data_IF_300315319699
#
_entry.id   IF_300315319699
#
_cell.length_a   1.000
_cell.length_b   1.000
_cell.length_c   1.000
_cell.angle_alpha   90.00
_cell.angle_beta   90.00
_cell.angle_gamma   90.00
#
_symmetry.space_group_name_H-M   'P 1'
#
loop_
_entity.id
_entity.type
_entity.pdbx_description
1 polymer ?
#
# COMPACT_ATOMS: atom_id res chain seq x y z
N UNK A 1 -27.41 -0.86 13.44
CA UNK A 1 -25.94 -1.13 14.78
C UNK A 1 -25.52 -2.11 14.08
N UNK A 2 -24.40 -2.47 13.46
CA UNK A 2 -23.70 -3.39 13.31
C UNK A 2 -22.77 -3.87 14.46
N UNK A 3 -22.80 -4.99 15.08
CA UNK A 3 -21.86 -5.41 16.45
C UNK A 3 -20.84 -6.05 15.94
N UNK A 4 -20.01 -4.73 16.50
CA UNK A 4 -18.16 -4.98 15.89
C UNK A 4 -17.46 -5.90 17.29
N UNK A 5 -18.23 -5.91 17.06
CA UNK A 5 -17.77 -7.41 19.10
C UNK A 5 -17.92 -8.82 18.50
N UNK A 6 -18.01 -9.57 16.72
CA UNK A 6 -17.52 -10.64 16.70
C UNK A 6 -16.28 -10.32 15.79
N UNK A 7 -15.72 -9.54 15.59
CA UNK A 7 -14.45 -9.36 14.95
C UNK A 7 -13.40 -8.61 16.28
N UNK A 8 -13.86 -8.24 17.43
CA UNK A 8 -12.95 -7.69 18.28
C UNK A 8 -13.36 -8.59 19.45
N UNK A 9 -14.08 -9.40 20.04
CA UNK A 9 -14.25 -10.40 21.32
C UNK A 9 -14.30 -11.49 21.62
N UNK A 10 -14.41 -12.16 19.69
CA UNK A 10 -14.32 -13.85 20.03
C UNK A 10 -12.87 -14.39 20.37
N UNK A 11 -13.12 -14.47 21.37
CA UNK A 11 -11.56 -15.05 22.29
C UNK A 11 -11.34 -16.16 21.76
N UNK A 12 -9.80 -15.94 21.46
CA UNK A 12 -9.65 -17.18 21.05
C UNK A 12 -9.73 -17.84 20.03
N UNK A 13 -10.45 -17.68 18.59
CA UNK A 13 -10.40 -17.72 17.27
C UNK A 13 -9.66 -16.44 16.32
N UNK A 14 -8.90 -16.71 15.15
CA UNK A 14 -8.39 -16.07 14.20
C UNK A 14 -9.93 -15.29 13.39
N UNK A 15 -9.77 -14.12 13.20
CA UNK A 15 -10.91 -13.08 12.80
C UNK A 15 -11.84 -14.13 11.52
N UNK A 16 -13.46 -13.99 11.91
CA UNK A 16 -14.13 -15.03 10.71
C UNK A 16 -13.50 -14.64 9.44
N UNK A 17 -13.21 -14.71 8.53
CA UNK A 17 -13.19 -14.12 7.06
C UNK A 17 -14.13 -14.39 6.29
N UNK A 18 -15.76 -14.64 6.71
CA UNK A 18 -16.71 -14.39 6.60
C UNK A 18 -17.80 -13.09 7.15
N UNK A 19 -16.88 -12.80 8.16
CA UNK A 19 -17.16 -11.41 8.87
C UNK A 19 -16.62 -10.66 8.17
N UNK A 20 -15.41 -10.21 8.01
CA UNK A 20 -14.89 -9.44 7.66
C UNK A 20 -15.11 -9.50 5.61
N UNK A 21 -15.51 -10.35 5.09
CA UNK A 21 -16.25 -10.02 3.64
C UNK A 21 -17.01 -9.56 3.54
N UNK A 22 -18.07 -9.33 4.84
CA UNK A 22 -19.43 -8.83 4.71
C UNK A 22 -19.62 -7.30 4.69
N UNK A 23 -18.35 -6.83 5.65
CA UNK A 23 -17.92 -5.48 5.81
C UNK A 23 -16.47 -4.81 5.12
N UNK A 24 -16.03 -5.37 4.43
CA UNK A 24 -14.94 -4.76 3.23
C UNK A 24 -15.91 -4.10 2.50
N UNK A 25 -15.26 -2.92 2.05
CA UNK A 25 -15.54 -1.88 0.56
C UNK A 25 -14.66 -1.93 -0.04
N UNK A 26 -15.53 -2.63 -1.04
CA UNK A 26 -14.55 -2.70 -2.52
C UNK A 26 -13.83 -1.21 -3.18
N UNK A 27 -14.22 -0.08 -2.59
CA UNK A 27 -13.81 1.50 -2.38
C UNK A 27 -12.71 2.17 -1.81
N UNK A 28 -11.96 1.00 -0.97
CA UNK A 28 -11.05 1.21 0.27
C UNK A 28 -10.25 0.05 0.14
N UNK A 29 -8.84 0.41 0.60
CA UNK A 29 -8.38 -0.27 1.74
C UNK A 29 -8.44 -0.68 2.87
N UNK A 30 -8.91 -1.89 2.68
CA UNK A 30 -9.45 -2.74 4.04
C UNK A 30 -8.60 -2.92 4.82
N UNK A 31 -8.66 -2.51 6.39
CA UNK A 31 -7.65 -2.96 7.35
C UNK A 31 -8.43 -3.44 8.76
N UNK A 32 -8.20 -4.55 8.93
CA UNK A 32 -8.92 -5.64 9.78
C UNK A 32 -7.88 -5.31 10.97
N UNK A 33 -8.60 -5.25 12.14
CA UNK A 33 -8.00 -5.03 13.38
C UNK A 33 -8.18 -6.06 13.97
N UNK A 34 -7.47 -7.22 14.77
CA UNK A 34 -8.01 -8.42 15.31
C UNK A 34 -6.68 -8.59 16.58
N UNK A 35 -7.27 -8.96 17.58
CA UNK A 35 -6.70 -10.02 18.61
C UNK A 35 -5.22 -10.49 18.16
N UNK A 36 -5.76 -11.97 17.21
CA UNK A 36 -4.37 -12.49 16.81
C UNK A 36 -4.81 -12.58 15.23
N UNK A 37 -3.40 -12.68 14.19
CA UNK A 37 -3.55 -12.29 13.18
C UNK A 37 -3.58 -13.76 12.73
N UNK A 38 -2.61 -14.50 13.40
CA UNK A 38 -2.25 -15.92 13.02
C UNK A 38 -3.45 -16.72 13.48
N UNK A 39 -4.37 -18.08 12.56
CA UNK A 39 -4.76 -19.36 13.16
C UNK A 39 -4.03 -20.51 13.43
N UNK A 40 -4.43 -21.40 14.34
CA UNK A 40 -3.63 -22.60 14.58
C UNK A 40 -2.82 -23.12 13.73
N UNK A 41 -1.62 -22.94 13.16
CA UNK A 41 -0.95 -23.12 12.15
C UNK A 41 -0.36 -22.30 11.09
N UNK A 42 -0.59 -21.09 11.20
CA UNK A 42 0.49 -20.39 10.91
C UNK A 42 1.63 -20.06 11.68
N UNK A 43 2.75 -19.71 11.33
CA UNK A 43 3.90 -19.26 12.10
C UNK A 43 3.34 -17.81 12.73
N UNK A 44 3.71 -17.48 13.86
CA UNK A 44 2.91 -16.45 14.89
C UNK A 44 3.12 -15.15 13.86
N UNK A 45 2.08 -14.43 13.08
CA UNK A 45 2.40 -13.52 12.31
C UNK A 45 1.45 -12.24 13.09
N UNK A 46 2.59 -11.01 13.27
CA UNK A 46 1.57 -9.77 12.95
C UNK A 46 0.91 -8.98 12.72
N UNK A 47 1.18 -9.30 11.62
CA UNK A 47 0.29 -8.43 10.20
C UNK A 47 0.06 -9.61 9.25
N UNK A 48 -0.53 -9.14 7.91
CA UNK A 48 -0.41 -10.40 7.05
C UNK A 48 -1.31 -8.96 5.66
N UNK A 49 -1.16 -9.35 5.01
CA UNK A 49 -1.52 -8.92 3.37
C UNK A 49 -2.13 -10.29 2.93
N UNK A 50 -3.63 -10.47 2.82
CA UNK A 50 -4.22 -11.38 1.37
C UNK A 50 -4.71 -10.85 0.62
N UNK A 51 -3.56 -11.52 -0.74
CA UNK A 51 -3.78 -11.28 -2.29
C UNK A 51 -4.69 -11.93 -2.55
N UNK A 52 -4.96 -12.95 -2.16
CA UNK A 52 -6.88 -13.44 -2.75
C UNK A 52 -8.34 -12.78 -2.21
N UNK A 53 -8.16 -12.01 -1.06
CA UNK A 53 -8.98 -11.45 -0.60
C UNK A 53 -8.90 -10.03 -0.81
N UNK A 54 -7.58 -9.32 -0.95
CA UNK A 54 -7.30 -8.25 -0.99
C UNK A 54 -7.39 -7.17 0.23
N UNK A 55 -6.98 -7.70 1.56
CA UNK A 55 -7.33 -7.02 2.95
C UNK A 55 -5.87 -7.32 3.55
N UNK A 56 -5.89 -5.85 4.27
CA UNK A 56 -5.11 -6.14 5.61
C UNK A 56 -5.52 -6.93 6.59
N UNK A 57 -4.58 -8.07 7.38
CA UNK A 57 -5.34 -8.40 8.70
C UNK A 57 -3.85 -7.77 9.87
N UNK A 58 -3.87 -6.82 10.93
CA UNK A 58 -3.45 -7.14 11.91
C UNK A 58 -3.70 -6.86 13.34
N UNK A 59 -2.57 -7.16 14.13
CA UNK A 59 -2.91 -7.63 15.47
C UNK A 59 -2.90 -5.92 16.04
N UNK A 60 -3.85 -5.72 16.68
CA UNK A 60 -4.23 -4.71 17.78
C UNK A 60 -3.01 -3.85 18.01
N UNK A 61 -2.05 -4.48 18.96
CA UNK A 61 -0.99 -3.93 19.67
C UNK A 61 0.08 -3.05 18.58
N UNK A 62 -0.23 -3.90 17.15
CA UNK A 62 0.76 -2.86 16.10
C UNK A 62 0.26 -1.87 15.26
N UNK A 63 -0.85 -1.31 16.13
CA UNK A 63 -1.57 -0.02 15.61
C UNK A 63 -1.04 1.25 16.54
N UNK A 64 0.17 1.10 17.33
CA UNK A 64 0.46 1.79 17.71
C UNK A 64 1.51 2.79 17.53
N UNK A 65 1.26 4.40 18.05
CA UNK A 65 2.34 5.12 17.34
C UNK A 65 4.16 4.78 17.41
N UNK A 66 4.95 4.92 16.24
CA UNK A 66 6.08 3.77 16.39
C UNK A 66 6.09 2.76 15.38
N UNK A 67 5.32 1.76 15.26
CA UNK A 67 5.02 0.49 14.71
C UNK A 67 4.91 0.67 13.45
N UNK A 68 5.75 -0.04 12.31
CA UNK A 68 6.16 0.20 11.25
C UNK A 68 5.10 -1.01 10.70
N UNK A 69 4.65 -2.29 11.12
CA UNK A 69 3.58 -3.26 10.79
C UNK A 69 2.95 -2.81 9.72
N UNK A 70 1.87 -1.91 10.18
CA UNK A 70 0.91 -1.66 8.85
C UNK A 70 1.69 -1.49 7.55
N UNK A 71 2.73 -0.28 7.81
CA UNK A 71 2.90 0.34 7.22
C UNK A 71 3.26 -0.81 5.96
N UNK A 72 4.34 -1.88 6.82
CA UNK A 72 5.01 -3.06 5.82
C UNK A 72 3.96 -3.96 5.10
N UNK A 73 2.59 -3.59 6.23
CA UNK A 73 1.22 -4.72 5.15
C UNK A 73 1.15 -3.91 3.83
N UNK A 74 0.96 -2.74 4.08
CA UNK A 74 0.48 -1.63 3.00
C UNK A 74 1.25 -1.39 1.95
N UNK A 75 2.64 -1.68 2.30
CA UNK A 75 3.70 -1.81 0.93
C UNK A 75 2.79 -3.40 0.35
N UNK A 76 2.80 -4.62 0.80
CA UNK A 76 2.61 -5.74 0.22
C UNK A 76 1.20 -5.55 -0.56
N UNK A 77 0.62 -4.40 0.10
CA UNK A 77 -0.89 -4.59 -0.85
C UNK A 77 -0.63 -3.90 -1.94
N UNK A 78 0.27 -2.73 -2.46
CA UNK A 78 1.04 -2.25 -3.07
C UNK A 78 2.28 -2.79 -3.89
N UNK A 79 1.85 -3.77 -4.16
CA UNK A 79 2.74 -5.03 -4.60
C UNK A 79 4.12 -4.98 -4.34
N UNK A 80 4.70 -4.82 -3.13
CA UNK A 80 6.33 -4.82 -3.04
C UNK A 80 6.21 -6.05 -2.44
N UNK A 81 7.27 -6.47 -2.77
CA UNK A 81 8.16 -7.76 -1.94
C UNK A 81 8.71 -7.32 -1.05
N UNK A 82 9.52 -8.18 -0.18
CA UNK A 82 10.45 -8.27 0.73
C UNK A 82 11.60 -8.05 0.19
N UNK A 83 12.63 -7.10 0.16
CA UNK A 83 13.88 -7.21 -0.11
C UNK A 83 14.72 -8.35 0.23
N UNK A 84 14.27 -9.22 1.20
CA UNK A 84 14.96 -11.06 1.22
C UNK A 84 14.06 -11.45 0.24
N UNK A 85 12.99 -11.44 -0.52
CA UNK A 85 12.08 -12.20 -0.93
C UNK A 85 13.02 -13.29 -1.60
N UNK A 86 12.91 -14.71 -1.29
CA UNK A 86 13.12 -16.36 -1.43
C UNK A 86 14.30 -16.69 -0.50
N UNK A 87 14.41 -15.71 0.63
CA UNK A 87 14.63 -16.05 1.89
C UNK A 87 13.51 -15.73 3.20
N UNK A 88 12.54 -15.15 2.69
CA UNK A 88 11.15 -15.49 3.71
C UNK A 88 11.26 -16.70 4.47
N UNK A 89 11.51 -17.76 3.98
CA UNK A 89 10.77 -19.28 5.12
C UNK A 89 12.19 -19.92 5.37
N UNK A 90 13.14 -19.20 5.21
CA UNK A 90 14.35 -19.47 5.82
C UNK A 90 15.48 -18.38 5.75
N UNK A 91 15.92 -17.45 7.20
CA UNK A 91 16.73 -16.40 7.12
C UNK A 91 17.87 -17.18 6.74
N UNK A 92 19.54 -16.62 6.45
CA UNK A 92 20.64 -17.24 6.08
C UNK A 92 21.24 -17.56 7.73
N UNK A 93 22.05 -18.67 7.06
CA UNK A 93 22.70 -19.19 8.19
C UNK A 93 24.01 -19.95 7.51
N UNK A 94 24.99 -19.60 8.08
CA UNK A 94 26.47 -20.21 7.39
C UNK A 94 26.59 -21.35 7.16
N UNK A 95 25.42 -22.02 8.12
CA UNK A 95 26.35 -23.92 8.43
C UNK A 95 24.89 -24.59 7.20
N UNK A 96 24.21 -23.45 7.30
CA UNK A 96 22.75 -24.47 6.00
C UNK A 96 22.91 -23.74 4.71
N UNK A 97 23.22 -22.59 4.43
CA UNK A 97 23.46 -22.27 3.49
C UNK A 97 24.77 -21.78 2.94
N UNK A 98 25.95 -22.08 3.64
CA UNK A 98 27.16 -21.47 3.10
C UNK A 98 27.56 -20.03 3.00
N UNK A 99 28.90 -19.23 3.25
CA UNK A 99 29.23 -18.49 3.26
C UNK A 99 30.41 -17.94 2.23
N UNK A 100 30.36 -18.05 1.17
CA UNK A 100 29.13 -17.51 -0.01
C UNK A 100 27.81 -18.85 0.05
N UNK A 101 27.07 -17.82 0.04
CA UNK A 101 25.37 -19.04 -0.18
C UNK A 101 25.86 -19.26 -1.80
N UNK A 102 24.82 -20.78 -2.42
CA UNK A 102 24.62 -20.97 -3.61
C UNK A 102 24.06 -19.62 -4.51
N UNK A 103 23.64 -20.13 -5.46
CA UNK A 103 23.03 -19.18 -6.66
C UNK A 103 21.79 -18.81 -6.44
N UNK A 104 20.64 -19.59 -6.00
CA UNK A 104 19.45 -19.53 -5.79
C UNK A 104 19.20 -19.96 -4.21
N UNK A 105 18.18 -18.88 -3.33
CA UNK A 105 17.85 -18.54 -2.31
C UNK A 105 16.61 -20.20 -1.93
N UNK A 106 16.54 -20.17 -0.29
CA UNK A 106 15.94 -21.29 0.39
C UNK A 106 14.75 -21.69 -0.29
N UNK A 107 14.33 -21.19 -1.15
CA UNK A 107 12.64 -21.57 -1.89
C UNK A 107 13.18 -22.27 -2.76
N UNK A 108 14.23 -22.49 -3.30
CA UNK A 108 14.65 -23.26 -4.45
C UNK A 108 14.21 -22.94 -6.03
N UNK A 109 14.33 -21.32 -6.41
CA UNK A 109 13.50 -20.98 -6.99
C UNK A 109 13.77 -18.97 -7.33
N UNK A 110 14.43 -18.73 -6.22
CA UNK A 110 14.73 -17.39 -6.59
C UNK A 110 15.92 -17.04 -6.67
N UNK A 111 16.42 -16.12 -7.63
CA UNK A 111 18.27 -16.18 -7.90
C UNK A 111 18.76 -15.13 -6.72
N UNK A 112 19.77 -15.71 -5.94
CA UNK A 112 20.46 -15.13 -5.18
C UNK A 112 20.63 -13.44 -5.73
N UNK A 113 20.50 -12.32 -5.03
CA UNK A 113 21.28 -10.97 -5.37
C UNK A 113 22.28 -10.57 -4.99
N UNK A 114 22.83 -9.86 -6.07
CA UNK A 114 24.53 -9.67 -5.80
C UNK A 114 24.56 -8.58 -5.74
N UNK A 115 25.57 -8.23 -4.60
CA UNK A 115 26.19 -6.43 -4.46
C UNK A 115 26.28 -5.81 -5.42
N UNK A 116 26.99 -6.46 -6.50
CA UNK A 116 27.44 -5.41 -7.65
C UNK A 116 25.91 -4.85 -8.34
N UNK A 117 24.76 -5.42 -8.05
CA UNK A 117 23.31 -5.06 -8.82
C UNK A 117 23.65 -6.37 -9.68
N UNK A 118 23.93 -6.59 -10.65
CA UNK A 118 23.85 -7.32 -11.99
C UNK A 118 23.13 -8.02 -12.10
N UNK A 119 22.02 -8.18 -11.06
CA UNK A 119 20.87 -8.99 -11.42
C UNK A 119 19.72 -8.56 -10.46
N UNK A 120 19.51 -7.46 -10.31
CA UNK A 120 18.65 -6.62 -9.55
C UNK A 120 17.27 -6.67 -9.96
N UNK A 121 17.21 -7.07 -11.10
CA UNK A 121 15.66 -7.07 -11.93
C UNK A 121 15.40 -7.98 -11.71
N UNK A 122 15.94 -9.51 -11.71
CA UNK A 122 15.95 -10.73 -11.39
C UNK A 122 15.79 -11.57 -10.45
N UNK A 123 16.23 -11.18 -9.48
CA UNK A 123 16.82 -11.00 -8.09
C UNK A 123 16.22 -10.61 -6.96
N UNK A 124 16.18 -11.36 -5.62
CA UNK A 124 15.61 -10.62 -4.55
C UNK A 124 13.75 -9.78 -4.87
N UNK A 125 13.69 -8.77 -4.84
CA UNK A 125 12.50 -8.07 -4.31
C UNK A 125 11.96 -7.56 -6.20
N UNK A 126 12.92 -7.58 -6.78
CA UNK A 126 13.25 -7.15 -7.70
C UNK A 126 13.34 -5.70 -8.13
N UNK A 127 14.37 -4.82 -7.56
CA UNK A 127 14.34 -3.56 -7.13
C UNK A 127 16.00 -3.45 -7.04
N UNK A 128 16.60 -2.59 -7.85
CA UNK A 128 18.10 -2.13 -7.56
C UNK A 128 18.77 -0.98 -6.86
N UNK A 129 16.88 0.21 -6.17
CA UNK A 129 17.74 0.83 -5.07
C UNK A 129 17.42 0.03 -3.81
N UNK A 130 17.42 -1.45 -3.94
CA UNK A 130 17.40 -1.91 -2.63
C UNK A 130 18.40 -2.69 -2.22
N UNK A 131 19.22 -2.91 -1.38
CA UNK A 131 20.87 -3.97 -1.69
C UNK A 131 19.89 -4.82 -1.06
N UNK A 132 20.75 -6.19 -1.48
CA UNK A 132 20.61 -7.85 -0.95
C UNK A 132 20.54 -7.80 0.27
N UNK A 133 19.39 -8.70 0.59
CA UNK A 133 18.97 -9.38 1.94
C UNK A 133 18.68 -10.30 2.43
N UNK A 134 19.33 -11.45 2.89
CA UNK A 134 19.05 -12.72 3.11
C UNK A 134 18.37 -12.69 4.25
N UNK A 135 17.32 -12.34 4.25
CA UNK A 135 16.29 -11.59 5.94
C UNK A 135 17.07 -11.78 7.26
N UNK A 136 18.34 -11.12 7.12
CA UNK A 136 19.45 -10.84 8.21
C UNK A 136 18.56 -10.09 9.13
N UNK A 137 17.82 -9.07 8.99
CA UNK A 137 17.05 -8.70 10.37
C UNK A 137 16.40 -9.91 11.16
N UNK A 138 16.19 -10.81 11.15
CA UNK A 138 15.59 -11.39 12.42
C UNK A 138 16.35 -11.76 13.38
N UNK A 139 17.61 -11.44 13.41
CA UNK A 139 18.81 -12.01 14.08
C UNK A 139 19.16 -10.32 14.91
N UNK A 140 18.49 -9.58 14.07
CA UNK A 140 19.57 -8.16 14.37
C UNK A 140 17.94 -7.00 14.93
N UNK A 141 17.30 -7.75 15.29
CA UNK A 141 15.90 -6.68 16.09
C UNK A 141 15.87 -6.18 16.88
N UNK A 142 17.26 -6.07 17.31
CA UNK A 142 18.17 -5.10 18.62
C UNK A 142 18.91 -4.07 17.84
N UNK A 143 19.31 -4.11 16.48
CA UNK A 143 20.11 -3.19 16.18
C UNK A 143 19.63 -2.05 15.06
N UNK A 144 20.55 -1.01 14.91
CA UNK A 144 20.45 -0.87 13.84
C UNK A 144 21.28 -0.44 12.35
N UNK A 145 22.26 -2.16 12.58
CA UNK A 145 23.47 -1.63 11.94
C UNK A 145 23.68 -3.89 11.71
N UNK A 146 23.59 -3.90 10.93
CA UNK A 146 23.85 -5.13 10.56
C UNK A 146 25.50 -5.29 10.58
N UNK A 147 26.08 -6.28 11.02
CA UNK A 147 27.85 -7.13 10.74
C UNK A 147 27.67 -8.17 11.11
N UNK A 148 26.89 -9.02 10.24
CA UNK A 148 26.90 -10.72 10.03
C UNK A 148 27.79 -10.75 9.18
N UNK A 149 28.42 -10.24 8.12
CA UNK A 149 29.46 -11.05 7.56
C UNK A 149 29.15 -11.52 6.31
N UNK A 150 27.42 -12.12 5.74
CA UNK A 150 27.01 -12.44 4.93
C UNK A 150 27.79 -11.55 3.80
N UNK A 151 28.04 -13.03 2.52
CA UNK A 151 28.66 -12.59 1.36
C UNK A 151 27.64 -13.15 0.27
N UNK A 152 27.37 -12.39 -0.74
CA UNK A 152 26.99 -12.90 -1.93
C UNK A 152 27.43 -14.04 -2.78
N UNK A 153 26.91 -14.34 -3.63
CA UNK A 153 27.61 -15.67 -4.94
C UNK A 153 28.89 -15.35 -5.20
N UNK A 154 29.34 -14.01 -5.49
CA UNK A 154 30.81 -13.23 -5.85
C UNK A 154 31.62 -13.01 -4.68
N UNK A 155 31.29 -13.36 -3.66
CA UNK A 155 31.92 -13.25 -2.54
C UNK A 155 32.32 -11.86 -1.92
N UNK A 156 31.25 -10.61 -2.23
CA UNK A 156 31.30 -9.12 -1.97
C UNK A 156 30.15 -9.58 -0.54
N UNK A 157 30.73 -9.01 0.26
CA UNK A 157 29.93 -8.47 2.12
C UNK A 157 28.53 -7.96 1.59
N UNK A 158 27.62 -8.32 2.36
CA UNK A 158 26.22 -7.59 2.46
C UNK A 158 26.11 -6.45 3.05
N UNK A 159 25.41 -5.53 2.79
CA UNK A 159 25.01 -4.34 3.60
C UNK A 159 23.73 -4.12 2.79
N UNK A 160 22.83 -4.49 3.89
CA UNK A 160 21.17 -4.84 3.81
C UNK A 160 20.83 -3.07 3.89
N UNK A 161 20.20 -2.41 3.65
CA UNK A 161 19.66 -0.75 4.40
C UNK A 161 18.34 -1.32 5.19
N UNK A 162 18.71 -1.90 6.84
CA UNK A 162 18.09 -1.64 7.67
C UNK A 162 17.15 -0.51 7.78
N UNK A 163 17.05 0.40 7.38
CA UNK A 163 16.00 1.43 6.93
C UNK A 163 14.57 0.96 6.38
N UNK A 164 14.50 -0.14 5.33
CA UNK A 164 13.49 -0.56 4.59
C UNK A 164 12.42 -1.02 5.11
N UNK A 165 11.50 -0.23 5.17
CA UNK A 165 9.85 -0.76 5.95
C UNK A 165 9.59 -2.41 5.95
N UNK A 166 9.71 -2.72 4.14
CA UNK A 166 9.78 -3.86 3.61
C UNK A 166 10.78 -5.09 4.23
N UNK A 167 11.97 -4.31 5.28
CA UNK A 167 12.73 -5.69 5.99
C UNK A 167 12.01 -6.07 7.26
N UNK A 168 12.74 -7.14 7.66
CA UNK A 168 12.65 -7.57 9.18
C UNK A 168 13.78 -6.97 10.20
N UNK A 169 14.26 -6.10 9.84
CA UNK A 169 15.40 -5.28 11.03
C UNK A 169 14.06 -4.53 12.13
N UNK A 170 15.12 -3.77 12.87
CA UNK A 170 14.52 -3.45 14.53
C UNK A 170 13.51 -2.13 13.69
N UNK A 171 12.55 -2.54 14.44
CA UNK A 171 11.18 -1.49 14.21
C UNK A 171 11.58 -0.10 14.54
N UNK A 172 13.05 0.52 15.40
CA UNK A 172 13.31 1.21 15.84
C UNK A 172 14.29 2.30 14.42
N UNK A 173 14.74 1.38 13.84
CA UNK A 173 15.34 1.58 12.57
C UNK A 173 14.40 1.91 11.03
N UNK A 174 13.36 0.89 10.98
CA UNK A 174 12.66 1.03 9.81
C UNK A 174 12.00 2.34 9.86
N UNK A 175 11.88 3.07 8.79
CA UNK A 175 11.67 4.45 8.41
C UNK A 175 10.70 5.06 6.96
N UNK A 176 11.73 4.12 6.13
CA UNK A 176 11.44 4.76 4.65
C UNK A 176 10.65 3.52 3.91
N UNK A 177 10.51 3.98 2.60
CA UNK A 177 10.17 3.04 1.65
C UNK A 177 11.11 3.74 0.02
N UNK A 178 11.82 2.72 -0.12
CA UNK A 178 13.58 3.27 -1.30
C UNK A 178 12.89 3.84 -2.44
N UNK A 179 13.14 4.66 -3.12
CA UNK A 179 12.21 5.30 -4.73
C UNK A 179 11.86 4.57 -5.07
N UNK A 180 12.66 3.43 -5.60
CA UNK A 180 11.48 2.78 -6.73
C UNK A 180 10.65 1.55 -5.86
N UNK A 181 10.65 1.18 -4.63
CA UNK A 181 9.96 0.77 -3.65
C UNK A 181 8.46 2.31 -4.22
N UNK A 182 8.68 2.98 -3.55
CA UNK A 182 7.77 4.20 -3.78
C UNK A 182 6.89 4.72 -5.31
N UNK A 183 7.92 4.13 -6.21
CA UNK A 183 7.41 4.39 -7.48
C UNK A 183 6.62 2.91 -7.82
N UNK A 184 7.12 1.95 -7.66
CA UNK A 184 6.02 0.12 -7.43
C UNK A 184 4.62 0.57 -6.72
N UNK A 185 5.13 0.79 -5.56
CA UNK A 185 3.49 1.04 -5.22
C UNK A 185 2.65 2.13 -5.82
N UNK A 186 3.09 3.49 -6.32
CA UNK A 186 2.30 4.63 -7.35
C UNK A 186 1.56 4.04 -8.52
N UNK A 187 2.49 2.61 -9.03
CA UNK A 187 2.35 2.45 -10.41
C UNK A 187 1.27 0.92 -10.02
N UNK A 188 1.06 0.31 -8.97
CA UNK A 188 0.09 -0.45 -8.99
C UNK A 188 -1.10 0.08 -8.25
N UNK A 189 -0.83 1.22 -7.22
CA UNK A 189 -2.24 2.23 -7.05
C UNK A 189 -2.44 2.88 -8.08
N UNK A 190 -2.29 3.20 -9.72
CA UNK A 190 -2.59 3.77 -10.90
C UNK A 190 -2.97 2.54 -11.99
N UNK A 191 -2.78 1.34 -11.45
CA UNK A 191 -3.04 0.47 -12.17
C UNK A 191 -4.81 0.02 -12.48
N UNK A 192 -5.01 -0.49 -13.27
CA UNK A 192 -6.54 -0.91 -13.55
C UNK A 192 -7.26 -1.64 -12.17
N UNK A 193 -6.13 -2.26 -12.03
CA UNK A 193 -6.65 -3.09 -10.45
C UNK A 193 -7.55 -2.55 -9.26
N UNK A 194 -6.43 -0.79 -9.01
CA UNK A 194 -6.56 -0.28 -8.39
C UNK A 194 -7.65 0.77 -8.55
N UNK A 195 -8.26 0.30 -9.20
CA UNK A 195 -9.48 1.48 -10.10
C UNK A 195 -10.43 1.87 -9.32
N UNK A 196 -11.12 1.43 -8.20
CA UNK A 196 -11.92 1.27 -6.96
C UNK A 196 -11.38 1.66 -5.72
N UNK A 197 -9.91 2.48 -5.65
CA UNK A 197 -9.25 2.88 -4.80
C UNK A 197 -9.70 4.64 -5.24
N UNK A 198 -9.86 4.81 -6.59
CA UNK A 198 -10.00 6.14 -7.15
C UNK A 198 -10.85 6.88 -7.19
N UNK A 199 -12.04 6.80 -6.21
CA UNK A 199 -13.41 7.01 -6.28
C UNK A 199 -14.00 8.96 -6.37
N UNK A 200 -12.65 9.42 -5.79
CA UNK A 200 -12.91 11.21 -5.73
C UNK A 200 -12.05 11.22 -7.15
N UNK A 201 -12.31 12.33 -7.44
CA UNK A 201 -11.37 12.73 -8.60
C UNK A 201 -10.26 13.76 -7.75
N UNK A 202 -9.20 14.04 -8.48
CA UNK A 202 -7.83 13.98 -8.17
C UNK A 202 -7.54 15.36 -7.03
N UNK A 203 -7.57 15.48 -5.84
CA UNK A 203 -7.61 16.43 -4.76
C UNK A 203 -6.37 17.31 -5.90
N UNK A 204 -5.86 17.25 -6.50
CA UNK A 204 -5.15 18.29 -7.35
C UNK A 204 -5.33 18.01 -8.76
N UNK A 205 -6.57 18.69 -9.12
CA UNK A 205 -6.63 19.04 -10.68
C UNK A 205 -5.93 20.60 -11.09
N UNK A 206 -4.96 20.50 -11.96
CA UNK A 206 -4.74 21.65 -12.24
C UNK A 206 -5.46 22.51 -13.07
N UNK A 207 -5.35 24.00 -12.13
CA UNK A 207 -6.77 24.83 -12.91
C UNK A 207 -6.29 25.03 -14.36
N UNK A 208 -6.87 24.89 -15.32
CA UNK A 208 -6.84 25.27 -16.42
C UNK A 208 -6.99 26.26 -16.42
N UNK A 209 -6.81 27.36 -17.32
CA UNK A 209 -7.66 29.24 -17.70
C UNK A 209 -7.90 28.56 -19.41
N UNK A 210 -9.04 28.77 -19.60
CA UNK A 210 -9.85 30.11 -19.08
C UNK A 210 -10.43 29.25 -18.03
N UNK A 211 -11.18 30.47 -17.44
CA UNK A 211 -12.73 29.91 -16.57
C UNK A 211 -13.50 29.93 -17.21
N UNK A 212 -14.18 28.46 -17.08
CA UNK A 212 -15.91 28.32 -17.35
C UNK A 212 -17.10 29.66 -17.12
N UNK A 213 -17.69 30.24 -18.12
CA UNK A 213 -18.90 31.00 -17.45
C UNK A 213 -20.28 30.02 -16.88
N UNK A 214 -20.82 30.14 -16.06
CA UNK A 214 -22.04 29.05 -15.48
C UNK A 214 -23.04 29.88 -16.12
N UNK A 215 -23.73 29.01 -17.10
CA UNK A 215 -24.97 29.60 -18.03
C UNK A 215 -26.16 29.40 -17.55
N UNK A 216 -26.45 28.24 -16.63
CA UNK A 216 -27.43 27.64 -15.75
C UNK A 216 -27.49 26.66 -14.66
N UNK A 217 -28.11 27.46 -13.85
CA UNK A 217 -28.50 28.05 -13.51
C UNK A 217 -27.78 29.63 -13.64
N UNK A 218 -28.10 31.10 -13.73
CA UNK A 218 -27.47 32.07 -13.56
C UNK A 218 -27.18 32.11 -12.37
N UNK A 219 -26.01 32.83 -12.34
CA UNK A 219 -25.19 33.29 -10.67
C UNK A 219 -27.07 33.74 -9.81
N UNK A 220 -27.03 33.36 -8.61
CA UNK A 220 -28.46 33.97 -7.75
C UNK A 220 -29.74 33.73 -8.45
N UNK A 221 -29.68 32.70 -9.34
CA UNK A 221 -30.60 32.46 -10.02
C UNK A 221 -31.38 31.04 -9.70
N UNK A 222 -32.99 31.18 -9.37
CA UNK A 222 -33.57 30.55 -9.21
C UNK A 222 -34.01 29.06 -9.90
N UNK A 223 -34.47 27.50 -9.34
CA UNK A 223 -34.39 26.57 -10.52
C UNK A 223 -36.03 26.13 -9.99
N UNK A 224 -36.70 25.64 -10.95
CA UNK A 224 -38.01 25.28 -10.99
C UNK A 224 -38.51 24.28 -10.06
N UNK A 225 -37.23 23.42 -10.37
CA UNK A 225 -37.36 22.23 -10.16
C UNK A 225 -36.72 22.02 -8.52
N UNK A 226 -37.27 21.12 -7.75
CA UNK A 226 -37.14 20.77 -6.07
C UNK A 226 -35.85 19.92 -5.81
N UNK A 227 -35.74 18.98 -7.15
CA UNK A 227 -35.21 17.58 -6.60
C UNK A 227 -33.67 17.45 -8.05
N UNK A 228 -33.96 18.11 -8.83
CA UNK A 228 -32.83 17.94 -9.78
C UNK A 228 -32.52 19.69 -10.55
N UNK A 229 -30.98 19.80 -10.54
CA UNK A 229 -30.45 20.96 -11.33
C UNK A 229 -29.90 20.50 -12.23
N UNK A 230 -30.35 21.03 -13.50
CA UNK A 230 -29.22 20.91 -14.51
C UNK A 230 -27.91 21.92 -14.77
N UNK A 231 -26.98 21.30 -14.61
CA UNK A 231 -25.82 22.95 -14.79
C UNK A 231 -25.32 22.74 -16.25
N UNK A 232 -25.21 24.13 -16.69
CA UNK A 232 -24.41 24.13 -18.12
C UNK A 232 -23.22 25.54 -18.11
N UNK A 233 -22.30 25.30 -18.26
CA UNK A 233 -20.97 25.98 -18.50
C UNK A 233 -20.87 26.49 -20.43
N UNK A 234 -20.18 27.48 -19.89
CA UNK A 234 -19.46 27.90 -21.43
C UNK A 234 -17.81 26.37 -21.37
N UNK A 235 -18.07 26.10 -22.97
CA UNK A 235 -16.64 25.16 -23.31
C UNK A 235 -15.66 25.78 -23.21
N UNK A 236 -14.70 25.42 -22.63
CA UNK A 236 -13.25 25.70 -22.93
C UNK A 236 -12.26 25.09 -23.65
N UNK A 237 -11.78 25.48 -24.77
CA UNK A 237 -10.93 24.95 -25.51
C UNK A 237 -9.73 24.56 -24.59
N UNK A 238 -9.34 22.87 -25.53
CA UNK A 238 -8.07 22.57 -25.19
C UNK A 238 -8.08 21.68 -23.14
N UNK A 239 -9.48 21.56 -22.81
CA UNK A 239 -9.61 21.46 -21.54
C UNK A 239 -9.69 19.52 -21.63
N UNK A 240 -9.49 18.98 -20.94
CA UNK A 240 -9.29 17.49 -20.65
C UNK A 240 -11.15 17.22 -19.66
N UNK A 241 -10.92 17.57 -19.03
CA UNK A 241 -12.23 17.63 -18.23
C UNK A 241 -12.77 18.53 -17.03
N UNK A 242 -14.19 18.87 -16.82
CA UNK A 242 -14.55 19.78 -15.83
C UNK A 242 -14.78 19.03 -14.33
N UNK A 243 -14.22 19.60 -13.35
CA UNK A 243 -14.47 19.17 -12.10
C UNK A 243 -16.06 19.83 -12.16
N UNK A 244 -17.15 19.22 -10.86
CA UNK A 244 -18.03 20.31 -10.82
C UNK A 244 -18.07 19.94 -9.53
N UNK A 245 -18.68 20.56 -8.75
CA UNK A 245 -19.28 20.94 -7.41
C UNK A 245 -20.45 21.30 -7.02
N UNK A 246 -21.47 20.93 -6.20
CA UNK A 246 -22.53 20.87 -5.58
C UNK A 246 -22.43 21.13 -4.11
N UNK A 247 -22.50 22.55 -3.68
CA UNK A 247 -22.41 22.20 -2.24
C UNK A 247 -23.81 23.11 -1.75
N UNK A 248 -24.54 23.29 -0.45
CA UNK A 248 -25.14 24.15 0.41
C UNK A 248 -24.42 25.39 0.93
N UNK A 249 -23.02 25.09 0.89
CA UNK A 249 -22.04 25.90 1.57
C UNK A 249 -21.65 27.24 0.44
N UNK A 250 -21.72 28.42 0.26
CA UNK A 250 -21.08 28.92 -0.93
C UNK A 250 -19.21 28.53 -0.61
N UNK A 251 -18.53 28.05 0.50
CA UNK A 251 -17.13 27.89 1.00
C UNK A 251 -17.25 26.64 0.43
N UNK A 252 -17.78 25.64 -0.06
CA UNK A 252 -17.89 24.21 -0.55
C UNK A 252 -17.67 23.21 0.45
N UNK A 253 -17.80 23.40 2.04
CA UNK A 253 -17.33 22.86 3.35
C UNK A 253 -18.07 22.15 3.53
N UNK A 254 -19.60 21.46 3.38
CA UNK A 254 -20.31 21.01 3.85
C UNK A 254 -20.48 19.57 2.86
N UNK A 255 -19.48 18.68 3.07
CA UNK A 255 -19.47 17.72 2.01
C UNK A 255 -19.99 17.94 0.57
N UNK A 256 -18.99 18.74 -0.23
CA UNK A 256 -19.94 18.77 -1.89
C UNK A 256 -19.85 17.74 -2.25
N UNK A 257 -21.05 17.47 -3.32
CA UNK A 257 -21.29 16.40 -4.48
C UNK A 257 -19.99 16.75 -5.14
N UNK A 258 -19.49 16.11 -5.55
CA UNK A 258 -18.56 16.13 -6.93
C UNK A 258 -18.21 15.28 -7.82
N UNK A 259 -18.50 15.88 -9.12
CA UNK A 259 -18.20 15.37 -10.06
C UNK A 259 -17.41 15.48 -11.07
N UNK A 260 -16.57 14.40 -12.09
CA UNK A 260 -15.84 14.85 -13.05
C UNK A 260 -16.67 14.47 -14.52
N UNK A 261 -16.77 15.38 -15.60
CA UNK A 261 -17.39 15.51 -16.75
C UNK A 261 -16.60 15.86 -17.69
N UNK A 262 -16.45 15.22 -18.87
CA UNK A 262 -15.93 16.21 -20.05
C UNK A 262 -16.76 17.20 -21.05
N UNK A 263 -18.11 16.47 -20.78
CA UNK A 263 -19.40 17.70 -21.57
C UNK A 263 -19.71 18.93 -20.75
N UNK A 264 -19.71 19.45 -21.10
CA UNK A 264 -20.48 21.62 -20.70
C UNK A 264 -21.68 21.53 -19.72
N UNK A 265 -22.67 20.10 -19.39
CA UNK A 265 -23.18 19.65 -18.67
C UNK A 265 -23.27 18.81 -18.11
N UNK A 266 -24.25 18.87 -16.89
CA UNK A 266 -24.21 18.10 -15.92
C UNK A 266 -25.49 18.11 -14.83
N UNK A 267 -26.03 16.78 -14.74
CA UNK A 267 -28.22 16.38 -13.97
C UNK A 267 -27.57 15.92 -12.66
#
# INVERSE_FOLDING_TARGET
MIDHDAIYLHHGLPASPAQMEQVRADSAVNVFVVQQAGGSGSIGVIGYYDLGRDWIVIQRDQIRPGNRTLAHEVGHYFSLLHPHFGWDGAAWDSVLHGNPPGSLAPDGLTPVERVDGSNCQTAGDRLCDTPPDYNLGLDWQQSCTYAGGALDPAGQVLDPDERLIMSYFSESCRRDFSPEQRQLMRADYLSAARNALRTAPPDTLSTVAPVSDLLQPAPGGLTDWADSVQLRWSSVSGQAAYLVQVDRSPAFDLSPITRLTTESVCS
#
